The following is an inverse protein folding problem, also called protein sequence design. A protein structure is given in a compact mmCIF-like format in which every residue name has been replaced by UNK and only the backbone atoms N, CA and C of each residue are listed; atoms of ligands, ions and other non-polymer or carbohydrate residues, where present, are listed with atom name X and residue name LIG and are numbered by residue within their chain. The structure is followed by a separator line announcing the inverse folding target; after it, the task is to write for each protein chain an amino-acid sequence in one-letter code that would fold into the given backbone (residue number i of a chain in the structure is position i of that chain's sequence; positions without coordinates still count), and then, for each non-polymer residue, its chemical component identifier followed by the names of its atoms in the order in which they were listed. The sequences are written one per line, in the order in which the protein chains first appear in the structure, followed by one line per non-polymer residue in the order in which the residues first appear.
data_IF_666763036931
#
_entry.id   IF_666763036931
#
_cell.length_a   1.000
_cell.length_b   1.000
_cell.length_c   1.000
_cell.angle_alpha   90.00
_cell.angle_beta   90.00
_cell.angle_gamma   90.00
#
_symmetry.space_group_name_H-M   'P 1'
#
loop_
_entity.id
_entity.type
_entity.pdbx_description
1 polymer ?
#
# COMPACT_ATOMS: atom_id res chain seq x y z
N UNK A 1 16.04 -13.95 -16.83
CA UNK A 1 14.77 -14.03 -15.76
C UNK A 1 13.49 -14.10 -16.66
N UNK A 2 12.72 -14.83 -16.67
CA UNK A 2 11.34 -15.08 -17.33
C UNK A 2 10.41 -14.20 -17.13
N UNK A 3 9.69 -13.05 -17.78
CA UNK A 3 8.52 -12.23 -17.17
C UNK A 3 7.67 -12.44 -16.18
N UNK A 4 7.25 -13.84 -16.45
CA UNK A 4 6.99 -14.32 -15.31
C UNK A 4 7.03 -14.68 -13.81
N UNK A 5 8.37 -14.76 -13.21
CA UNK A 5 8.89 -14.33 -12.23
C UNK A 5 9.06 -13.17 -11.83
N UNK A 6 9.41 -12.25 -12.70
CA UNK A 6 9.47 -10.54 -12.48
C UNK A 6 8.08 -10.38 -12.09
N UNK A 7 7.24 -10.89 -12.76
CA UNK A 7 5.56 -10.13 -12.34
C UNK A 7 5.36 -10.68 -10.92
N UNK A 8 5.53 -11.79 -10.35
CA UNK A 8 5.07 -12.85 -8.96
C UNK A 8 6.32 -11.81 -8.33
N UNK A 9 7.77 -11.40 -8.46
CA UNK A 9 8.43 -11.09 -7.64
C UNK A 9 7.43 -9.13 -7.20
N UNK A 10 7.20 -8.53 -8.40
CA UNK A 10 6.57 -7.46 -8.45
C UNK A 10 5.53 -7.32 -7.20
N UNK A 11 4.26 -8.40 -7.78
CA UNK A 11 3.00 -8.70 -6.36
C UNK A 11 3.11 -9.16 -5.58
N UNK A 12 4.48 -9.12 -5.08
CA UNK A 12 4.66 -10.15 -3.48
C UNK A 12 5.23 -8.85 -2.97
N UNK A 13 6.49 -8.25 -3.45
CA UNK A 13 6.77 -6.35 -3.20
C UNK A 13 5.76 -5.37 -2.96
N UNK A 14 4.67 -5.19 -3.81
CA UNK A 14 3.77 -4.73 -3.75
C UNK A 14 2.35 -5.03 -2.78
N UNK A 15 2.47 -6.64 -2.08
CA UNK A 15 1.44 -6.94 -0.79
C UNK A 15 2.35 -6.57 0.45
N UNK A 16 3.76 -6.28 0.36
CA UNK A 16 4.79 -6.34 0.98
C UNK A 16 4.14 -5.02 2.03
N UNK A 17 4.21 -3.80 0.40
CA UNK A 17 4.54 -2.31 0.66
C UNK A 17 2.66 -2.49 1.63
N UNK A 18 1.66 -2.90 1.20
CA UNK A 18 0.40 -2.80 1.96
C UNK A 18 0.49 -3.48 3.09
N UNK A 19 1.20 -4.08 3.58
CA UNK A 19 1.35 -4.99 4.81
C UNK A 19 1.71 -3.79 5.78
N UNK A 20 2.83 -3.23 5.13
CA UNK A 20 3.71 -2.06 6.13
C UNK A 20 2.83 -1.30 6.64
N UNK A 21 1.71 -0.51 5.32
CA UNK A 21 0.97 0.41 5.45
C UNK A 21 0.00 0.23 6.92
N UNK A 22 -0.60 -0.92 7.33
CA UNK A 22 -1.30 -1.84 8.40
C UNK A 22 -0.41 -1.77 9.57
N UNK A 23 0.97 -2.09 9.34
CA UNK A 23 1.89 -2.56 10.33
C UNK A 23 2.15 -1.39 10.74
N UNK A 24 2.02 -0.01 10.45
CA UNK A 24 2.41 1.01 10.66
C UNK A 24 1.42 1.67 11.77
N UNK A 25 0.41 1.23 11.40
CA UNK A 25 -0.70 2.44 12.14
C UNK A 25 -0.95 0.91 12.94
N UNK A 26 0.03 0.18 13.39
CA UNK A 26 -0.79 -0.83 14.57
C UNK A 26 0.49 -1.03 15.54
N UNK A 27 1.58 -0.43 15.31
CA UNK A 27 2.92 -0.18 15.64
C UNK A 27 3.01 1.15 16.79
N UNK A 28 2.67 2.21 16.15
CA UNK A 28 2.31 3.54 16.70
C UNK A 28 0.95 3.44 18.02
N UNK A 29 0.35 2.91 17.73
CA UNK A 29 -0.80 2.98 18.72
C UNK A 29 -0.85 2.10 19.69
N UNK A 30 0.32 1.66 19.84
CA UNK A 30 0.92 0.73 21.28
C UNK A 30 -0.31 -0.50 21.41
N UNK A 31 -0.65 -0.96 20.42
CA UNK A 31 -1.98 -1.63 20.55
C UNK A 31 -1.46 -3.25 21.39
N UNK A 32 -2.44 -4.04 21.70
CA UNK A 32 -1.79 -5.09 22.40
C UNK A 32 -1.60 -6.33 21.15
N UNK A 33 -0.63 -6.93 21.62
CA UNK A 33 -0.37 -7.92 20.60
C UNK A 33 -1.21 -8.94 19.83
N UNK A 34 -2.88 -9.01 20.74
CA UNK A 34 -3.49 -9.84 20.85
C UNK A 34 -4.27 -9.42 19.24
N UNK A 35 -4.47 -8.50 19.56
CA UNK A 35 -5.50 -7.08 18.21
C UNK A 35 -4.63 -7.13 17.37
N UNK A 36 -3.14 -6.76 16.98
CA UNK A 36 -2.15 -7.01 16.11
C UNK A 36 -2.53 -8.15 15.97
N UNK A 37 -2.41 -9.25 15.99
CA UNK A 37 -2.26 -10.46 15.32
C UNK A 37 -4.09 -11.12 14.98
N UNK A 38 -5.17 -10.11 15.51
CA UNK A 38 -6.26 -10.63 15.30
C UNK A 38 -6.42 -10.22 13.75
N UNK A 39 -6.17 -8.64 13.58
CA UNK A 39 -5.95 -7.98 12.40
C UNK A 39 -5.52 -8.80 11.40
N UNK A 40 -4.04 -8.95 11.61
CA UNK A 40 -3.27 -9.67 10.77
C UNK A 40 -3.77 -11.52 10.16
N UNK A 41 -4.22 -12.39 10.90
CA UNK A 41 -5.06 -13.01 10.86
C UNK A 41 -6.54 -13.42 9.91
N UNK A 42 -7.22 -11.63 10.27
CA UNK A 42 -8.26 -11.54 9.78
C UNK A 42 -7.79 -11.32 8.01
N UNK A 43 -6.64 -10.50 7.79
CA UNK A 43 -6.33 -10.25 6.55
C UNK A 43 -5.70 -11.32 5.55
N UNK A 44 -4.95 -12.60 6.72
CA UNK A 44 -4.40 -13.70 5.96
C UNK A 44 -5.87 -14.74 5.47
N UNK A 45 -7.10 -14.69 6.02
CA UNK A 45 -8.28 -15.49 5.75
C UNK A 45 -8.78 -15.01 4.77
N UNK A 46 -8.90 -13.47 4.83
CA UNK A 46 -9.38 -12.52 3.93
C UNK A 46 -8.71 -13.06 2.41
N UNK A 47 -7.45 -13.20 2.43
CA UNK A 47 -6.56 -13.52 1.12
C UNK A 47 -7.37 -15.20 0.77
N UNK A 48 -7.45 -15.87 1.47
CA UNK A 48 -7.46 -16.93 1.07
C UNK A 48 -8.71 -17.24 0.74
N UNK A 49 -9.77 -16.51 1.35
CA UNK A 49 -11.24 -16.61 0.67
C UNK A 49 -11.01 -16.13 -0.75
N UNK A 50 -10.41 -14.98 -0.92
CA UNK A 50 -10.71 -14.04 -2.38
C UNK A 50 -9.49 -14.83 -2.97
N UNK A 51 -8.60 -15.71 -2.64
CA UNK A 51 -7.89 -16.73 -3.84
C UNK A 51 -8.59 -17.52 -4.33
N UNK A 52 -9.51 -17.94 -3.28
CA UNK A 52 -10.45 -19.71 -3.72
C UNK A 52 -11.18 -19.33 -4.92
N UNK A 53 -11.42 -17.58 -4.38
CA UNK A 53 -12.47 -16.76 -5.47
C UNK A 53 -12.38 -16.73 -6.77
N UNK A 54 -10.79 -16.70 -6.79
CA UNK A 54 -10.56 -16.21 -7.95
C UNK A 54 -10.85 -17.04 -9.60
N UNK A 55 -11.33 -18.23 -9.42
CA UNK A 55 -11.66 -18.92 -10.37
C UNK A 55 -13.59 -19.16 -10.80
N UNK A 56 -13.97 -17.71 -10.41
CA UNK A 56 -15.66 -17.94 -10.05
C UNK A 56 -16.03 -16.84 -10.62
N UNK A 57 -14.89 -15.64 -11.02
CA UNK A 57 -15.19 -14.20 -11.04
C UNK A 57 -14.58 -13.43 -12.19
N UNK A 58 -15.72 -12.79 -12.88
CA UNK A 58 -15.64 -12.91 -14.86
C UNK A 58 -14.64 -11.72 -14.34
N UNK A 59 -13.33 -11.11 -15.45
CA UNK A 59 -13.09 -10.13 -15.88
C UNK A 59 -13.26 -8.64 -15.75
N UNK A 60 -14.53 -9.09 -16.21
CA UNK A 60 -15.56 -7.90 -16.44
C UNK A 60 -16.14 -7.18 -15.48
N UNK A 61 -16.33 -7.88 -14.37
CA UNK A 61 -16.64 -7.19 -12.93
C UNK A 61 -15.62 -6.50 -11.99
N UNK A 62 -14.10 -7.08 -12.25
CA UNK A 62 -12.96 -6.10 -11.73
C UNK A 62 -13.00 -5.20 -12.49
N UNK A 63 -13.56 -4.34 -13.73
CA UNK A 63 -12.89 -3.01 -14.13
C UNK A 63 -14.62 -1.89 -13.27
N UNK A 64 -15.33 -2.85 -13.15
CA UNK A 64 -16.62 -2.34 -12.41
C UNK A 64 -16.04 -2.14 -11.00
N UNK A 65 -15.21 -2.39 -10.46
CA UNK A 65 -14.60 -2.59 -8.92
C UNK A 65 -13.33 -2.26 -9.05
N UNK A 66 -12.88 -1.64 -10.05
CA UNK A 66 -11.61 -0.75 -9.87
C UNK A 66 -12.05 0.56 -9.79
N UNK A 67 -13.16 0.70 -10.70
CA UNK A 67 -13.62 2.26 -10.20
C UNK A 67 -14.24 2.76 -9.36
N UNK A 68 -14.94 1.88 -8.67
CA UNK A 68 -15.26 2.21 -7.12
C UNK A 68 -14.75 2.08 -6.29
N UNK A 69 -13.60 1.16 -6.49
CA UNK A 69 -12.20 1.15 -5.51
C UNK A 69 -11.31 2.40 -5.75
N UNK A 70 -11.14 3.28 -7.60
CA UNK A 70 -10.39 4.38 -7.27
C UNK A 70 -11.13 5.61 -6.42
N UNK A 71 -12.57 5.76 -6.61
CA UNK A 71 -13.27 6.76 -5.80
C UNK A 71 -13.38 6.58 -4.20
N UNK A 72 -13.51 5.31 -3.83
CA UNK A 72 -13.27 4.93 -2.15
C UNK A 72 -11.94 5.18 -1.91
N UNK A 73 -10.78 5.47 -2.44
CA UNK A 73 -9.37 5.32 -3.01
C UNK A 73 -9.06 6.88 -2.10
N UNK A 74 -9.64 7.71 -2.85
CA UNK A 74 -9.81 9.22 -2.68
C UNK A 74 -10.27 9.65 -1.62
N UNK A 75 -11.66 9.09 -1.25
CA UNK A 75 -12.41 9.34 0.08
C UNK A 75 -11.41 9.09 1.29
N UNK A 76 -10.89 7.63 1.32
CA UNK A 76 -9.80 6.95 2.46
C UNK A 76 -8.68 8.06 2.40
N UNK A 77 -8.37 8.81 0.93
CA UNK A 77 -7.22 9.91 1.63
C UNK A 77 -7.57 10.89 1.76
N UNK A 78 -8.54 11.69 1.98
CA UNK A 78 -9.38 12.63 2.43
C UNK A 78 -9.02 12.43 3.74
N UNK A 79 -9.91 11.50 4.58
CA UNK A 79 -9.91 10.81 5.99
C UNK A 79 -8.91 10.85 6.43
N UNK A 80 -8.16 10.16 5.75
CA UNK A 80 -6.41 10.02 6.37
C UNK A 80 -5.68 11.20 6.53
N UNK A 81 -5.79 12.34 6.01
CA UNK A 81 -5.30 13.89 5.90
C UNK A 81 -5.67 14.74 6.93
N UNK A 82 -7.50 14.13 6.97
CA UNK A 82 -8.43 14.86 8.18
C UNK A 82 -7.67 14.04 9.41
N UNK A 83 -7.73 13.38 9.59
CA UNK A 83 -7.74 11.99 10.78
C UNK A 83 -5.96 12.68 11.42
N UNK A 84 -5.24 12.29 10.08
CA UNK A 84 -3.42 12.51 10.88
C UNK A 84 -3.45 14.33 11.11
N UNK A 85 -4.34 15.03 10.72
CA UNK A 85 -4.26 16.43 11.01
C UNK A 85 -4.83 16.42 13.32
N UNK A 86 -5.80 15.46 12.87
CA UNK A 86 -6.68 15.75 14.43
C UNK A 86 -6.03 15.07 15.27
N UNK A 87 -5.12 13.68 15.01
CA UNK A 87 -4.30 13.23 15.65
C UNK A 87 -3.07 14.00 16.46
N UNK A 88 -2.63 14.41 15.22
CA UNK A 88 -1.65 15.67 15.43
C UNK A 88 -1.96 17.26 17.07
N UNK A 89 -2.94 17.86 16.12
CA UNK A 89 -3.65 18.75 16.91
C UNK A 89 -4.34 17.90 18.05
N UNK A 90 -4.72 17.13 18.49
CA UNK A 90 -5.33 16.32 19.85
C UNK A 90 -3.91 15.95 21.08
N UNK A 91 -2.83 15.19 20.28
CA UNK A 91 -1.62 15.08 20.79
C UNK A 91 -0.91 16.37 21.65
N UNK A 92 -1.02 17.55 21.14
CA UNK A 92 -0.42 18.79 21.24
C UNK A 92 -1.59 19.32 22.74
N UNK A 93 -2.79 19.15 22.88
CA UNK A 93 -3.46 19.69 23.63
C UNK A 93 -3.50 18.29 24.59
N UNK A 94 -2.04 17.52 24.30
CA UNK A 94 -2.52 16.48 25.89
C UNK A 94 -3.40 15.32 25.88
N UNK A 95 -3.86 15.17 24.66
CA UNK A 95 -4.55 13.88 24.69
C UNK A 95 -4.52 12.61 23.86
N UNK A 96 -3.56 11.47 24.14
CA UNK A 96 -3.47 10.35 23.21
C UNK A 96 -4.98 10.18 22.52
N UNK A 97 -5.11 9.78 21.01
CA UNK A 97 -5.99 9.50 20.44
C UNK A 97 -5.34 8.67 19.49
N UNK A 98 -4.18 8.02 19.30
CA UNK A 98 -4.02 7.13 18.79
C UNK A 98 -4.40 5.99 18.54
N UNK A 99 -4.88 5.76 19.75
CA UNK A 99 -5.84 4.07 20.07
C UNK A 99 -7.18 4.47 19.40
N UNK A 100 -7.64 5.35 18.77
CA UNK A 100 -9.29 5.58 18.08
C UNK A 100 -8.21 5.64 16.16
N UNK A 101 -7.26 6.89 15.86
CA UNK A 101 -6.97 7.22 14.62
C UNK A 101 -6.10 6.35 13.81
N UNK A 102 -5.59 5.46 14.78
CA UNK A 102 -5.16 3.35 14.15
C UNK A 102 -5.75 3.00 13.21
N UNK A 103 -7.49 2.94 13.86
CA UNK A 103 -8.48 1.76 13.08
C UNK A 103 -8.43 2.66 11.57
N UNK A 104 -8.18 3.87 11.90
CA UNK A 104 -8.25 4.36 9.93
C UNK A 104 -7.78 4.07 9.31
N UNK A 105 -5.99 4.02 9.86
CA UNK A 105 -5.09 3.32 8.32
C UNK A 105 -5.17 2.20 8.35
N UNK A 106 -5.62 1.74 9.66
CA UNK A 106 -5.30 -0.05 9.54
C UNK A 106 -6.34 -1.16 8.89
N UNK A 107 -7.52 -0.14 8.57
CA UNK A 107 -8.77 -0.60 7.74
C UNK A 107 -8.50 -1.18 6.88
N UNK A 108 -8.74 -2.46 5.99
CA UNK A 108 -8.60 -3.02 4.93
C UNK A 108 -9.46 -1.95 4.40
N UNK A 109 -8.17 -0.83 3.02
CA UNK A 109 -8.98 0.14 1.87
C UNK A 109 -9.66 -0.80 1.07
N UNK A 110 -10.72 -0.56 0.02
CA UNK A 110 -11.45 -1.49 -0.41
C UNK A 110 -10.72 -1.95 -1.66
N UNK A 111 -9.58 -0.13 -1.80
CA UNK A 111 -8.78 -1.11 -2.76
C UNK A 111 -7.93 -1.96 -2.83
N UNK A 112 -7.10 -2.01 -1.61
CA UNK A 112 -6.12 -3.07 -0.56
C UNK A 112 -6.98 -4.45 -1.27
N UNK A 113 -7.81 -4.39 -1.16
CA UNK A 113 -8.91 -5.83 -1.37
C UNK A 113 -8.99 -5.95 -2.79
N UNK A 114 -9.14 -5.47 -3.17
CA UNK A 114 -9.27 -5.17 -5.21
C UNK A 114 -7.46 -5.52 -5.93
N UNK A 115 -6.38 -4.87 -5.37
CA UNK A 115 -5.57 -4.99 -5.45
C UNK A 115 -5.20 -6.98 -5.02
N UNK A 116 -5.08 -6.39 -4.23
CA UNK A 116 -4.62 -8.33 -3.45
C UNK A 116 -5.83 -9.23 -4.41
N UNK A 117 -6.98 -9.04 -4.49
CA UNK A 117 -7.69 -9.80 -5.61
C UNK A 117 -6.94 -10.14 -6.71
N UNK A 118 -6.90 -9.13 -7.57
CA UNK A 118 -6.39 -8.99 -8.90
C UNK A 118 -5.14 -9.59 -8.70
N UNK A 119 -3.99 -9.25 -7.59
CA UNK A 119 -2.96 -10.32 -7.71
C UNK A 119 -2.58 -11.82 -7.22
N UNK A 120 -3.96 -12.41 -6.59
CA UNK A 120 -4.24 -13.28 -6.63
C UNK A 120 -4.41 -13.87 -8.07
N UNK A 121 -5.15 -13.40 -8.97
CA UNK A 121 -5.39 -13.58 -9.98
C UNK A 121 -4.75 -13.82 -11.70
N UNK A 122 -3.62 -12.97 -11.25
CA UNK A 122 -2.39 -12.83 -11.91
C UNK A 122 -1.59 -13.94 -11.68
N UNK A 123 -1.07 -14.11 -10.27
CA UNK A 123 -0.45 -14.98 -9.69
C UNK A 123 -0.67 -15.97 -10.04
N UNK A 124 -2.19 -16.64 -10.08
CA UNK A 124 -2.48 -18.22 -10.29
C UNK A 124 -2.64 -18.38 -11.56
N UNK A 125 -3.01 -17.58 -12.85
CA UNK A 125 -2.45 -17.26 -14.26
C UNK A 125 -1.19 -17.97 -14.40
N UNK A 126 -0.09 -16.60 -13.77
CA UNK A 126 1.14 -17.54 -14.41
C UNK A 126 1.64 -18.76 -13.68
N UNK A 127 1.17 -18.76 -12.43
CA UNK A 127 2.15 -19.99 -12.16
C UNK A 127 1.18 -21.49 -12.03
N UNK A 128 0.22 -21.14 -13.29
CA UNK A 128 -0.53 -22.49 -13.33
C UNK A 128 -1.44 -23.07 -11.90
N UNK A 129 -1.21 -22.49 -10.90
CA UNK A 129 -1.17 -23.43 -9.55
C UNK A 129 -3.03 -23.09 -8.84
N UNK A 130 -3.80 -24.10 -8.46
CA UNK A 130 -4.91 -24.05 -7.78
C UNK A 130 -4.84 -22.83 -6.96
N UNK A 131 -5.87 -21.63 -7.17
CA UNK A 131 -5.91 -20.52 -6.46
C UNK A 131 -5.73 -20.26 -5.31
N UNK A 132 -6.32 -21.31 -3.92
CA UNK A 132 -5.98 -21.44 -2.73
C UNK A 132 -4.83 -21.41 -2.38
N UNK A 133 -3.82 -22.15 -3.44
CA UNK A 133 -2.19 -22.17 -2.62
C UNK A 133 -1.80 -20.89 -2.94
N UNK A 134 -2.37 -20.00 -3.92
CA UNK A 134 -1.85 -18.39 -4.01
C UNK A 134 -2.13 -17.84 -3.38
N UNK A 135 -3.45 -17.81 -3.00
CA UNK A 135 -4.15 -17.16 -1.52
C UNK A 135 -3.44 -17.53 -0.26
N UNK A 136 -3.28 -18.42 -0.05
CA UNK A 136 -2.37 -18.58 1.00
C UNK A 136 -0.85 -17.91 0.97
N UNK A 137 -0.36 -17.81 0.43
CA UNK A 137 1.16 -17.24 -0.02
C UNK A 137 1.17 -16.08 -0.01
N UNK A 138 -0.17 -15.34 -1.02
CA UNK A 138 -0.62 -13.97 -0.70
C UNK A 138 -0.73 -13.27 0.98
N UNK A 139 -1.66 -14.35 1.48
CA UNK A 139 -2.02 -14.38 3.13
C UNK A 139 -0.64 -14.20 3.66
N UNK A 140 -0.02 -14.93 3.69
CA UNK A 140 1.44 -15.66 4.72
C UNK A 140 2.23 -14.28 4.58
N UNK A 141 2.48 -13.84 3.41
CA UNK A 141 3.11 -12.30 2.95
C UNK A 141 2.81 -11.39 3.54
N UNK A 142 2.00 -10.95 3.54
CA UNK A 142 0.44 -9.89 4.46
C UNK A 142 1.04 -10.19 5.50
N UNK A 143 0.83 -11.26 6.30
CA UNK A 143 0.82 -11.67 7.91
C UNK A 143 1.96 -11.15 7.86
N UNK A 144 3.35 -11.88 7.74
CA UNK A 144 4.35 -11.81 7.87
C UNK A 144 4.98 -10.21 7.95
N UNK A 145 4.65 -9.73 7.02
CA UNK A 145 4.61 -8.06 6.55
C UNK A 145 4.10 -7.17 7.19
N UNK A 146 2.68 -7.05 7.87
CA UNK A 146 2.26 -6.83 9.81
C UNK A 146 3.09 -7.03 10.83
N UNK A 147 3.18 -7.97 10.90
CA UNK A 147 3.87 -8.45 12.14
C UNK A 147 4.84 -8.06 11.98
N UNK A 148 5.80 -8.25 11.46
CA UNK A 148 7.22 -7.23 11.10
C UNK A 148 7.70 -6.19 11.24
N UNK A 149 6.77 -5.70 9.88
CA UNK A 149 6.59 -3.82 10.51
C UNK A 149 6.23 -3.58 11.92
N UNK A 150 5.09 -4.30 12.22
CA UNK A 150 4.53 -3.63 13.65
C UNK A 150 5.58 -3.79 14.47
N UNK A 151 6.58 -4.63 14.49
CA UNK A 151 7.65 -4.72 15.53
C UNK A 151 8.49 -3.87 15.29
N UNK A 152 8.96 -3.59 13.83
CA UNK A 152 10.25 -2.59 13.87
C UNK A 152 9.59 -1.21 14.38
N UNK A 153 8.35 -0.94 14.07
CA UNK A 153 8.00 0.52 14.36
C UNK A 153 7.42 0.74 16.06
N UNK A 154 7.21 -0.54 16.36
CA UNK A 154 7.34 -0.37 18.23
C UNK A 154 8.31 -0.79 18.97
N UNK A 155 9.54 -0.87 18.50
CA UNK A 155 10.89 -0.98 18.68
C UNK A 155 11.17 0.88 18.66
N UNK A 156 10.52 1.10 17.75
CA UNK A 156 11.58 2.77 17.42
C UNK A 156 10.81 3.83 18.25
N UNK A 157 9.69 3.67 19.31
CA UNK A 157 9.33 4.22 20.27
C UNK A 157 8.87 5.72 19.79
N UNK A 158 8.04 5.65 18.73
CA UNK A 158 7.56 6.76 18.42
C UNK A 158 6.07 7.67 18.68
N UNK A 159 5.90 8.70 18.39
CA UNK A 159 4.66 9.49 19.55
C UNK A 159 3.39 9.77 18.50
N UNK A 160 2.65 9.35 19.00
CA UNK A 160 1.24 10.39 17.65
C UNK A 160 1.36 11.03 17.10
N UNK A 161 2.19 11.86 17.23
CA UNK A 161 2.71 12.92 15.74
C UNK A 161 2.84 12.26 14.61
N UNK A 162 4.07 11.64 15.28
CA UNK A 162 4.89 10.38 13.97
C UNK A 162 3.69 9.55 13.37
N UNK A 163 2.53 9.34 14.10
CA UNK A 163 1.71 8.56 13.33
C UNK A 163 0.84 9.80 12.41
N UNK A 164 0.62 10.78 13.29
CA UNK A 164 -0.57 11.68 12.23
C UNK A 164 0.40 12.27 10.81
N UNK A 165 1.18 12.22 11.25
CA UNK A 165 2.44 12.78 9.97
C UNK A 165 2.29 11.98 9.14
N UNK A 166 2.69 10.30 9.34
CA UNK A 166 2.37 9.51 8.55
C UNK A 166 1.31 9.19 7.47
N UNK A 167 0.35 9.42 8.58
CA UNK A 167 -1.23 9.54 7.91
C UNK A 167 -1.71 10.57 6.78
N UNK A 168 -0.73 11.81 7.41
CA UNK A 168 -1.10 12.73 6.36
C UNK A 168 -0.14 12.29 4.98
N UNK A 169 1.22 12.01 5.21
CA UNK A 169 2.13 11.77 4.12
C UNK A 169 1.23 10.57 3.14
N UNK A 170 0.60 9.69 4.15
CA UNK A 170 -0.24 8.52 3.32
C UNK A 170 -1.33 8.87 2.33
N UNK A 171 -2.27 10.07 3.10
CA UNK A 171 -3.16 10.62 2.17
C UNK A 171 -2.68 11.09 0.97
N UNK A 172 -1.79 12.12 1.52
CA UNK A 172 -1.19 12.99 0.29
C UNK A 172 -0.88 11.94 -1.11
N UNK A 173 0.13 10.81 -1.06
CA UNK A 173 0.49 10.20 -1.62
C UNK A 173 -0.95 9.51 -2.16
N UNK A 174 -1.92 8.81 -1.97
CA UNK A 174 -3.15 8.19 -1.90
C UNK A 174 -4.12 8.99 -2.89
N UNK A 175 -3.90 10.50 -2.61
CA UNK A 175 -4.53 11.61 -3.90
C UNK A 175 -3.88 11.95 -5.37
N UNK A 176 -2.36 11.66 -4.84
CA UNK A 176 -1.31 11.35 -5.60
C UNK A 176 -1.59 10.55 -7.08
N UNK A 177 -1.58 9.28 -6.29
CA UNK A 177 -1.92 8.17 -7.53
C UNK A 177 -3.33 7.73 -7.57
N UNK A 178 -4.00 8.33 -7.17
CA UNK A 178 -5.25 8.38 -7.74
C UNK A 178 -5.51 9.50 -9.07
N UNK A 179 -4.85 10.61 -8.66
CA UNK A 179 -4.50 11.34 -10.10
C UNK A 179 -3.62 11.15 -11.21
N UNK A 180 -2.51 10.48 -10.46
CA UNK A 180 -1.45 9.99 -11.70
C UNK A 180 -1.69 8.76 -12.84
N UNK A 181 -2.68 7.38 -11.52
CA UNK A 181 -2.75 6.28 -12.59
C UNK A 181 -3.99 6.28 -13.39
N UNK A 182 -4.62 7.07 -13.29
CA UNK A 182 -6.09 7.50 -14.54
C UNK A 182 -5.34 8.56 -15.76
N UNK A 183 -4.64 9.14 -14.93
CA UNK A 183 -3.91 9.89 -16.34
C UNK A 183 -2.67 8.98 -17.19
N UNK A 184 -1.93 8.13 -16.44
CA UNK A 184 -0.83 7.11 -16.81
C UNK A 184 -1.66 6.52 -17.78
N UNK A 185 -2.56 5.37 -17.58
CA UNK A 185 -3.25 5.09 -18.46
C UNK A 185 -4.01 5.24 -19.81
N UNK A 186 -4.81 6.89 -19.64
CA UNK A 186 -4.99 7.81 -20.51
C UNK A 186 -3.69 7.68 -21.69
N UNK A 187 -2.72 8.43 -21.07
CA UNK A 187 -1.52 8.65 -21.64
C UNK A 187 -1.11 7.44 -22.49
N UNK A 188 -0.96 6.14 -21.84
CA UNK A 188 -0.85 4.79 -22.70
C UNK A 188 -1.48 4.59 -23.49
N UNK A 189 -2.89 5.06 -23.27
CA UNK A 189 -4.19 4.45 -24.47
C UNK A 189 -3.84 5.83 -25.80
N UNK A 190 -3.70 6.84 -25.56
CA UNK A 190 -3.32 7.68 -26.50
C UNK A 190 -1.93 7.14 -27.41
N UNK A 191 -2.19 6.65 -28.06
CA UNK A 191 -0.93 5.67 -29.34
C UNK A 191 0.49 7.14 -29.48
N UNK A 192 0.56 7.96 -28.92
CA UNK A 192 2.12 8.33 -28.90
C UNK A 192 2.80 7.50 -29.19
N UNK A 193 2.86 7.25 -30.69
CA UNK A 193 3.87 6.46 -31.65
C UNK A 193 5.21 5.86 -30.36
N UNK A 194 4.67 5.03 -30.02
CA UNK A 194 6.05 4.62 -29.17
C UNK A 194 7.40 4.55 -30.19
N UNK A 195 8.01 6.00 -30.01
CA UNK A 195 9.65 5.73 -30.55
C UNK A 195 10.03 4.94 -29.60
N UNK A 196 11.03 3.69 -30.51
CA UNK A 196 11.40 2.30 -29.72
C UNK A 196 11.90 3.02 -28.40
N UNK A 197 11.46 2.18 -27.44
CA UNK A 197 12.18 1.72 -26.52
C UNK A 197 13.81 1.69 -26.33
N UNK A 198 14.26 2.68 -26.20
CA UNK A 198 15.45 3.13 -25.87
C UNK A 198 15.75 4.31 -25.40
N UNK A 199 16.82 4.09 -23.69
CA UNK A 199 17.32 5.02 -23.30
C UNK A 199 16.16 6.38 -22.28
N UNK A 200 15.04 6.19 -23.07
CA UNK A 200 14.37 7.87 -22.43
C UNK A 200 13.38 7.44 -21.13
N UNK A 201 12.81 6.29 -20.86
CA UNK A 201 11.93 5.58 -19.59
C UNK A 201 12.88 6.03 -18.55
N UNK A 202 14.22 5.75 -18.48
CA UNK A 202 15.47 6.07 -17.37
C UNK A 202 15.54 7.42 -16.82
N UNK A 203 15.45 8.12 -18.19
CA UNK A 203 16.12 9.87 -17.62
C UNK A 203 15.27 10.52 -16.90
N UNK A 204 13.92 10.39 -16.68
CA UNK A 204 13.34 11.16 -15.89
C UNK A 204 13.29 10.26 -14.51
N UNK A 205 13.64 9.03 -14.35
CA UNK A 205 14.00 8.19 -12.87
C UNK A 205 15.30 8.86 -12.63
N UNK A 206 16.30 9.04 -13.28
CA UNK A 206 17.59 9.60 -13.05
C UNK A 206 17.44 10.76 -12.86
N UNK A 207 16.71 11.73 -13.27
CA UNK A 207 16.80 12.82 -13.11
C UNK A 207 15.93 13.28 -11.65
N UNK A 208 15.03 12.37 -11.29
CA UNK A 208 14.42 12.09 -10.07
C UNK A 208 15.51 11.77 -8.62
N UNK A 209 16.65 10.56 -9.25
CA UNK A 209 17.15 10.22 -8.02
C UNK A 209 18.26 11.07 -8.22
N UNK A 210 18.79 11.77 -8.66
CA UNK A 210 19.92 12.85 -9.00
C UNK A 210 19.28 14.13 -8.25
N UNK A 211 18.21 14.48 -8.35
CA UNK A 211 17.11 15.54 -7.61
C UNK A 211 16.62 15.25 -5.84
N UNK A 212 16.89 14.17 -5.42
CA UNK A 212 16.67 13.23 -4.16
C UNK A 212 18.05 13.33 -3.58
N UNK A 213 19.49 12.72 -4.34
CA UNK A 213 20.55 12.55 -4.02
C UNK A 213 20.88 14.15 -3.72
N UNK A 214 21.07 15.25 -4.49
CA UNK A 214 21.60 16.44 -3.98
C UNK A 214 21.04 17.05 -3.17
N UNK A 215 19.83 16.56 -2.98
CA UNK A 215 18.82 17.09 -1.64
C UNK A 215 19.51 16.98 -0.52
N UNK A 216 19.82 15.69 -0.75
CA UNK A 216 20.03 15.00 0.54
C UNK A 216 21.72 14.95 0.97
N UNK A 217 22.12 15.52 0.28
CA UNK A 217 23.56 15.83 0.29
C UNK A 217 23.55 16.95 0.13
N UNK A 218 22.89 18.16 -0.07
CA UNK A 218 23.07 19.53 0.13
C UNK A 218 22.44 19.49 1.47
N UNK A 219 21.62 18.70 2.16
CA UNK A 219 20.65 19.01 3.34
C UNK A 219 22.49 18.34 4.19
N UNK A 220 23.18 17.42 4.43
CA UNK A 220 24.22 16.61 4.98
C UNK A 220 25.45 17.46 5.02
N UNK A 221 25.52 18.76 3.53
CA UNK A 221 26.54 19.76 4.19
C UNK A 221 26.43 21.01 4.72
N UNK A 222 24.75 20.98 5.22
CA UNK A 222 24.34 22.19 5.85
C UNK A 222 24.11 21.79 7.30
N UNK A 223 24.62 20.73 7.68
CA UNK A 223 24.99 20.18 9.37
C UNK A 223 23.73 20.22 10.17
N UNK A 224 22.33 20.00 9.98
CA UNK A 224 21.90 19.53 10.88
C UNK A 224 21.54 18.00 10.67
#
# INVERSE_FOLDING_TARGET
MNTIYAAAIGILIGIFIFGLKTGIGCGFSKLEKKKVLLLASGYFIISVILGSLVGLVDQSYLEGIANLGMTLHVLIALILIATGIYTQKKWNCGHDVSKKTFLVISIPCPVCLTALFVSCMILASSLEMSGWKVGIIVGLVFFLSVISSTFVFRKMGRTPEDLGTVMMFLGIFYMLGAMLVPAYIKAKQMNISAMEGGSFEILPLIFFSIFILGGFAFNHMRGQ
#
